data_IF_468078029480
#
_entry.id   IF_468078029480
#
_cell.length_a   1.000
_cell.length_b   1.000
_cell.length_c   1.000
_cell.angle_alpha   90.00
_cell.angle_beta   90.00
_cell.angle_gamma   90.00
#
_symmetry.space_group_name_H-M   'P 1'
#
loop_
_entity.id
_entity.type
_entity.pdbx_description
1 polymer ?
#
# COMPACT_ATOMS: atom_id res chain seq x y z
N UNK A 1 -3.15 13.56 -30.38
CA UNK A 1 -4.24 12.13 -29.78
C UNK A 1 -4.66 12.57 -28.51
N UNK A 2 -5.60 12.82 -28.19
CA UNK A 2 -6.06 13.18 -26.89
C UNK A 2 -5.72 12.09 -25.77
N UNK A 3 -6.01 12.48 -24.47
CA UNK A 3 -5.61 11.38 -23.51
C UNK A 3 -6.84 10.89 -22.71
N UNK A 4 -7.36 9.65 -22.63
CA UNK A 4 -8.57 9.60 -22.03
C UNK A 4 -8.45 9.68 -20.86
N UNK A 5 -7.34 8.55 -20.54
CA UNK A 5 -7.42 8.80 -18.78
C UNK A 5 -5.56 8.73 -18.25
N UNK A 6 -5.40 9.82 -17.44
CA UNK A 6 -4.41 10.00 -16.65
C UNK A 6 -4.84 9.38 -15.07
N UNK A 7 -3.31 8.40 -14.62
CA UNK A 7 -3.48 7.54 -13.80
C UNK A 7 -1.99 8.37 -12.96
N UNK A 8 -2.26 8.83 -11.97
CA UNK A 8 -1.67 9.54 -10.71
C UNK A 8 -1.26 8.83 -9.44
N UNK A 9 0.37 7.50 -9.52
CA UNK A 9 0.40 7.16 -8.85
C UNK A 9 1.47 8.21 -7.27
N UNK A 10 1.68 7.49 -6.15
CA UNK A 10 2.65 7.87 -4.95
C UNK A 10 3.24 7.50 -4.73
N UNK A 11 3.40 6.06 -4.34
CA UNK A 11 3.90 5.55 -3.59
C UNK A 11 3.88 3.84 -5.29
N UNK A 12 5.42 3.62 -5.81
CA UNK A 12 5.64 2.73 -6.47
C UNK A 12 5.45 1.28 -6.14
N UNK A 13 5.50 0.97 -4.93
CA UNK A 13 5.87 -0.02 -4.26
C UNK A 13 4.07 -0.78 -3.98
N UNK A 14 3.26 0.11 -3.33
CA UNK A 14 1.63 -0.05 -3.30
C UNK A 14 1.55 -0.08 -4.91
N UNK A 15 1.22 0.78 -5.62
CA UNK A 15 0.27 1.00 -6.20
C UNK A 15 0.41 1.17 -7.83
N UNK A 16 1.72 1.32 -8.41
CA UNK A 16 2.38 1.22 -9.93
C UNK A 16 1.82 -0.34 -10.50
N UNK A 17 1.92 -1.12 -10.12
CA UNK A 17 1.49 -2.74 -10.40
C UNK A 17 -0.01 -2.65 -10.78
N UNK A 18 -0.70 -2.22 -9.70
CA UNK A 18 -2.48 -2.05 -9.54
C UNK A 18 -2.56 -0.91 -10.91
N UNK A 19 -2.04 0.03 -11.24
CA UNK A 19 -1.92 1.06 -12.14
C UNK A 19 -1.79 0.93 -13.47
N UNK A 20 -0.88 -0.60 -13.65
CA UNK A 20 -0.23 -1.08 -14.21
C UNK A 20 -1.24 -1.67 -14.83
N UNK A 21 -2.00 -2.67 -14.15
CA UNK A 21 -2.77 -3.38 -14.39
C UNK A 21 -3.98 -2.61 -15.12
N UNK A 22 -4.46 -2.01 -14.41
CA UNK A 22 -5.79 -0.82 -14.73
C UNK A 22 -5.47 -0.16 -16.24
N UNK A 23 -4.30 0.23 -16.39
CA UNK A 23 -3.95 1.01 -17.46
C UNK A 23 -4.11 -0.18 -18.95
N UNK A 24 -3.17 -1.41 -19.03
CA UNK A 24 -3.81 -2.61 -19.80
C UNK A 24 -5.07 -2.69 -19.88
N UNK A 25 -6.07 -3.20 -18.65
CA UNK A 25 -6.97 -3.20 -19.09
C UNK A 25 -7.93 -1.97 -20.23
N UNK A 26 -8.03 -0.50 -19.59
CA UNK A 26 -8.52 0.09 -20.27
C UNK A 26 -8.05 0.13 -21.89
N UNK A 27 -6.20 0.18 -22.06
CA UNK A 27 -5.91 0.21 -23.34
C UNK A 27 -6.72 -1.36 -24.39
N UNK A 28 -6.66 -2.22 -23.74
CA UNK A 28 -7.37 -3.23 -24.36
C UNK A 28 -9.19 -2.61 -24.47
N UNK A 29 -9.34 -1.85 -23.63
CA UNK A 29 -10.98 -1.69 -23.94
C UNK A 29 -10.54 -0.58 -24.92
N UNK A 30 -9.60 -0.07 -25.80
CA UNK A 30 -9.09 0.39 -26.30
C UNK A 30 -9.23 2.56 -26.35
N UNK A 31 -8.95 2.69 -25.38
CA UNK A 31 -8.76 3.62 -24.40
C UNK A 31 -7.20 4.16 -24.38
N UNK A 32 -6.70 4.99 -24.06
CA UNK A 32 -5.70 5.59 -24.19
C UNK A 32 -5.42 6.61 -22.55
N UNK A 33 -4.00 5.74 -22.12
CA UNK A 33 -4.12 5.71 -20.63
C UNK A 33 -2.57 6.05 -20.16
N UNK A 34 -1.90 7.00 -19.46
CA UNK A 34 -0.88 7.00 -18.79
C UNK A 34 -0.89 7.36 -17.84
N UNK A 35 0.05 6.27 -16.73
CA UNK A 35 0.36 6.43 -15.55
C UNK A 35 1.47 7.60 -15.17
N UNK A 36 1.52 7.91 -14.31
CA UNK A 36 2.49 9.20 -13.95
C UNK A 36 2.76 9.54 -12.59
N UNK A 37 3.71 9.82 -11.82
CA UNK A 37 3.98 10.04 -10.70
C UNK A 37 3.58 11.61 -9.93
N UNK A 38 2.69 11.70 -9.47
CA UNK A 38 2.16 12.57 -8.87
C UNK A 38 3.00 13.72 -8.67
N UNK A 39 4.70 13.43 -8.43
CA UNK A 39 5.47 15.22 -8.32
C UNK A 39 6.12 15.14 -9.42
N UNK A 40 5.81 14.42 -10.64
CA UNK A 40 6.52 14.60 -11.80
C UNK A 40 6.00 16.27 -11.99
N UNK A 41 7.00 17.19 -12.65
CA UNK A 41 7.39 18.35 -12.95
C UNK A 41 6.59 18.32 -14.81
N UNK A 42 6.86 17.16 -15.37
CA UNK A 42 6.71 17.14 -16.90
C UNK A 42 5.09 16.98 -16.96
N UNK A 43 4.46 18.00 -16.77
CA UNK A 43 3.15 17.95 -16.98
C UNK A 43 2.49 19.07 -17.46
N UNK A 44 3.17 20.21 -18.46
CA UNK A 44 2.93 20.98 -19.19
C UNK A 44 2.07 20.60 -19.95
N UNK A 45 2.73 19.23 -21.09
CA UNK A 45 1.74 18.72 -22.13
C UNK A 45 0.37 18.20 -21.52
N UNK A 46 -0.10 17.75 -19.99
CA UNK A 46 -1.36 17.70 -19.91
C UNK A 46 -2.63 18.91 -20.19
N UNK A 47 -1.91 20.49 -19.74
CA UNK A 47 -2.66 21.69 -19.81
C UNK A 47 -3.21 22.01 -21.37
N UNK A 48 -2.17 21.47 -22.36
CA UNK A 48 -2.60 21.96 -23.30
C UNK A 48 -2.61 21.09 -24.67
N UNK A 49 -1.83 20.27 -25.27
CA UNK A 49 -2.02 19.13 -26.09
C UNK A 49 -3.05 17.71 -25.82
N UNK A 50 -2.47 17.46 -24.66
CA UNK A 50 -2.68 16.20 -24.16
C UNK A 50 -3.12 15.96 -22.76
N UNK A 51 -4.69 17.13 -23.22
CA UNK A 51 -5.04 16.79 -21.79
C UNK A 51 -5.82 15.84 -21.47
N UNK A 52 -6.12 15.09 -20.33
CA UNK A 52 -6.84 13.66 -20.10
C UNK A 52 -8.51 14.30 -19.86
N UNK A 53 -9.54 13.68 -20.48
CA UNK A 53 -10.47 13.44 -19.60
C UNK A 53 -11.22 13.34 -18.35
N UNK A 54 -10.31 11.89 -18.16
CA UNK A 54 -10.76 11.09 -16.40
C UNK A 54 -9.37 11.73 -15.93
N UNK A 55 -9.64 11.75 -14.77
CA UNK A 55 -8.22 11.40 -13.82
C UNK A 55 -8.78 10.86 -12.43
N UNK A 56 -7.50 9.84 -12.53
CA UNK A 56 -7.22 8.90 -11.55
C UNK A 56 -6.70 8.96 -10.07
N UNK A 57 -6.50 9.57 -9.54
CA UNK A 57 -5.63 10.34 -8.32
C UNK A 57 -5.49 9.00 -7.03
N UNK A 58 -4.65 9.19 -6.22
CA UNK A 58 -4.34 8.08 -5.15
C UNK A 58 -4.60 8.93 -3.58
N UNK A 59 -4.39 9.98 -3.29
CA UNK A 59 -4.66 11.04 -1.81
C UNK A 59 -5.25 11.99 -2.19
N UNK A 60 -6.63 12.31 -2.34
CA UNK A 60 -7.29 13.67 -2.16
C UNK A 60 -8.05 13.93 -1.35
N UNK A 61 -8.24 14.36 -0.23
CA UNK A 61 -8.96 14.61 1.05
C UNK A 61 -9.64 15.41 0.68
N UNK A 62 -8.90 16.84 0.73
CA UNK A 62 -10.02 17.90 0.53
C UNK A 62 -9.70 19.29 -0.71
N UNK A 63 -10.01 20.47 -0.57
CA UNK A 63 -9.43 21.56 -1.68
C UNK A 63 -8.42 21.71 -1.76
N UNK A 64 -7.27 21.84 -0.77
CA UNK A 64 -5.81 21.67 -1.58
C UNK A 64 -5.39 20.48 -1.90
N UNK A 65 -5.58 19.60 -1.84
CA UNK A 65 -5.68 17.98 -2.69
C UNK A 65 -5.78 18.18 -3.58
N UNK A 66 -7.38 18.81 -4.24
CA UNK A 66 -7.93 18.94 -5.73
C UNK A 66 -6.72 19.88 -6.25
N UNK A 67 -6.62 20.79 -5.46
CA UNK A 67 -5.92 22.13 -6.27
C UNK A 67 -4.30 21.91 -6.56
N UNK A 68 -3.54 20.43 -5.41
CA UNK A 68 -2.03 20.37 -5.69
C UNK A 68 -2.37 18.62 -6.55
N UNK A 69 -2.95 18.02 -6.69
CA UNK A 69 -3.25 16.82 -7.51
C UNK A 69 -3.82 16.79 -8.88
N UNK A 70 -5.01 17.77 -8.77
CA UNK A 70 -5.97 17.69 -10.22
C UNK A 70 -5.15 19.18 -11.03
N UNK A 71 -5.84 20.28 -10.04
CA UNK A 71 -5.69 21.86 -10.72
C UNK A 71 -4.25 21.87 -11.20
N UNK A 72 -2.91 21.46 -10.27
CA UNK A 72 -1.41 21.48 -10.81
C UNK A 72 -0.95 20.99 -11.69
N UNK A 73 -1.25 19.57 -12.05
CA UNK A 73 -1.37 18.49 -12.83
C UNK A 73 -1.56 18.69 -14.23
N UNK A 74 -3.06 19.25 -13.94
CA UNK A 74 -3.60 19.24 -15.75
C UNK A 74 -5.05 20.64 -15.99
N UNK A 75 -5.04 21.22 -14.70
CA UNK A 75 -5.67 22.34 -14.93
C UNK A 75 -7.18 21.72 -14.65
N UNK A 76 -8.46 22.73 -14.99
CA UNK A 76 -9.59 22.26 -14.68
C UNK A 76 -9.73 20.45 -15.33
N UNK A 77 -10.46 19.80 -14.10
CA UNK A 77 -11.39 18.75 -14.33
C UNK A 77 -12.19 18.55 -13.53
N UNK A 78 -13.73 17.73 -14.17
CA UNK A 78 -14.54 17.53 -12.75
C UNK A 78 -14.98 15.78 -13.01
N UNK A 79 -13.80 14.88 -14.22
CA UNK A 79 -13.98 13.66 -13.93
C UNK A 79 -12.77 13.15 -13.44
N UNK A 80 -12.79 13.16 -11.72
CA UNK A 80 -11.84 12.34 -11.03
C UNK A 80 -12.77 11.57 -10.17
N UNK A 81 -11.91 10.69 -10.26
CA UNK A 81 -11.72 9.21 -9.74
C UNK A 81 -10.38 8.79 -8.36
N UNK A 82 -10.81 8.98 -7.34
CA UNK A 82 -9.46 8.56 -6.47
C UNK A 82 -9.57 7.37 -5.84
N UNK A 83 -8.67 6.76 -5.70
CA UNK A 83 -8.46 5.63 -5.43
C UNK A 83 -8.30 5.16 -4.09
N UNK A 84 -7.87 6.25 -3.31
CA UNK A 84 -8.45 6.18 -2.09
C UNK A 84 -7.66 5.08 -1.25
N UNK A 85 -6.31 5.27 -0.77
CA UNK A 85 -5.53 4.05 -0.45
C UNK A 85 -5.85 3.45 1.47
N UNK A 86 -6.46 4.42 2.00
CA UNK A 86 -5.96 4.98 3.64
C UNK A 86 -7.43 4.13 3.53
N UNK A 87 -7.90 3.06 4.39
CA UNK A 87 -9.25 2.17 4.06
C UNK A 87 -9.15 1.09 5.09
N UNK A 88 -7.95 0.87 5.92
CA UNK A 88 -7.83 0.40 6.94
C UNK A 88 -7.96 1.11 7.86
N UNK A 89 -8.20 1.10 9.41
CA UNK A 89 -8.13 2.25 10.32
C UNK A 89 -8.15 1.29 12.06
N UNK A 90 -8.12 2.16 12.60
CA UNK A 90 -8.05 2.00 13.95
C UNK A 90 -9.61 2.44 14.31
N UNK A 91 -10.09 1.96 15.70
CA UNK A 91 -11.68 2.81 15.98
C UNK A 91 -11.27 3.82 16.25
N UNK A 92 -10.26 4.21 16.76
CA UNK A 92 -10.26 6.44 17.02
C UNK A 92 -10.15 6.89 15.85
N UNK A 93 -9.33 6.46 14.84
CA UNK A 93 -9.29 6.74 13.34
C UNK A 93 -10.54 6.91 12.84
N UNK A 94 -11.53 5.36 12.83
CA UNK A 94 -12.64 5.47 12.02
C UNK A 94 -13.77 6.83 12.47
N UNK A 95 -14.07 6.42 13.88
CA UNK A 95 -14.84 7.48 14.64
C UNK A 95 -14.44 8.79 14.45
N UNK A 96 -13.02 9.37 14.35
CA UNK A 96 -12.53 10.65 14.07
C UNK A 96 -12.76 10.85 12.72
N UNK A 97 -11.81 12.10 12.41
CA UNK A 97 -12.06 13.02 10.85
C UNK A 97 -11.01 12.35 10.32
N UNK A 98 -10.04 11.07 10.47
CA UNK A 98 -9.09 10.68 9.93
C UNK A 98 -9.49 10.38 8.72
N UNK A 99 -8.82 10.46 7.31
CA UNK A 99 -9.03 10.36 5.84
C UNK A 99 -10.24 10.20 5.40
N UNK A 100 -10.98 11.39 6.08
CA UNK A 100 -12.23 11.64 5.49
C UNK A 100 -12.47 12.49 4.60
N UNK A 101 -12.98 12.83 3.81
CA UNK A 101 -12.84 13.74 2.88
C UNK A 101 -14.08 15.28 3.35
N UNK A 102 -13.68 16.21 2.75
CA UNK A 102 -13.98 17.66 3.18
C UNK A 102 -14.37 18.18 1.84
N UNK A 103 -14.76 19.57 2.10
CA UNK A 103 -15.12 20.08 0.61
C UNK A 103 -15.52 19.54 -0.26
N UNK A 104 -14.59 20.14 -1.88
CA UNK A 104 -15.22 19.53 -2.79
C UNK A 104 -14.69 18.49 -3.27
N UNK A 105 -13.52 17.81 -2.31
CA UNK A 105 -13.44 16.43 -2.90
C UNK A 105 -14.55 15.41 -2.23
N UNK A 106 -15.90 15.39 -1.79
CA UNK A 106 -17.06 15.36 -1.18
C UNK A 106 -17.69 14.71 -3.00
N UNK A 107 -17.24 15.50 -3.63
CA UNK A 107 -17.68 15.20 -4.94
C UNK A 107 -17.34 14.75 -6.10
N UNK A 108 -16.00 14.61 -5.41
CA UNK A 108 -15.05 13.13 -6.44
C UNK A 108 -15.73 12.01 -6.34
N UNK A 109 -15.39 10.90 -7.02
CA UNK A 109 -15.68 9.56 -6.64
C UNK A 109 -14.69 9.06 -5.78
N UNK A 110 -15.29 8.14 -4.96
CA UNK A 110 -14.10 7.56 -3.90
C UNK A 110 -14.13 6.41 -3.91
N UNK A 111 -13.47 5.16 -4.53
CA UNK A 111 -13.19 3.70 -4.74
C UNK A 111 -13.27 3.52 -3.28
N UNK A 112 -14.15 2.38 -3.12
CA UNK A 112 -13.95 1.93 -1.61
C UNK A 112 -13.53 0.06 -2.06
N UNK A 113 -12.64 -0.41 -1.29
CA UNK A 113 -12.67 -1.73 -1.36
C UNK A 113 -13.54 -2.52 -1.02
N UNK A 114 -14.70 -1.90 -0.01
CA UNK A 114 -15.25 -2.83 0.64
C UNK A 114 -16.32 -1.79 1.69
N UNK A 115 -17.84 -2.80 1.53
CA UNK A 115 -18.76 -1.98 2.39
C UNK A 115 -18.79 -1.38 3.39
N UNK A 116 -17.79 -1.61 4.42
CA UNK A 116 -17.38 -0.98 5.41
C UNK A 116 -17.21 0.39 4.71
N UNK A 117 -15.73 0.35 4.04
CA UNK A 117 -15.23 2.03 3.78
C UNK A 117 -16.49 2.69 3.22
N UNK A 118 -17.41 2.40 2.35
CA UNK A 118 -18.10 2.95 2.02
C UNK A 118 -19.45 3.54 2.82
N UNK A 119 -19.56 2.84 3.82
CA UNK A 119 -20.61 3.01 4.78
C UNK A 119 -19.93 3.99 5.79
N UNK A 120 -18.92 3.83 6.30
CA UNK A 120 -17.89 5.17 6.72
C UNK A 120 -17.56 6.37 6.11
N UNK A 121 -17.55 6.76 5.10
CA UNK A 121 -18.00 7.93 4.33
C UNK A 121 -19.09 8.31 4.18
N UNK A 122 -20.03 7.53 3.90
CA UNK A 122 -21.49 8.27 3.91
C UNK A 122 -22.17 8.77 5.00
N UNK A 123 -21.67 7.79 6.63
CA UNK A 123 -21.63 8.40 8.02
C UNK A 123 -20.69 9.74 7.93
N UNK A 124 -19.79 9.91 7.53
CA UNK A 124 -19.58 11.55 7.21
C UNK A 124 -19.24 12.42 6.45
N UNK A 125 -21.02 12.05 5.74
CA UNK A 125 -21.33 12.60 4.88
C UNK A 125 -21.23 13.08 3.12
N UNK A 126 -20.62 11.77 2.96
CA UNK A 126 -20.67 11.42 1.30
C UNK A 126 -21.80 10.97 0.81
N UNK A 127 -22.42 11.13 -0.75
CA UNK A 127 -22.99 10.92 -1.26
C UNK A 127 -22.99 9.36 -1.34
N UNK A 128 -24.04 8.78 -1.38
CA UNK A 128 -23.40 7.33 -2.18
C UNK A 128 -23.32 6.59 -3.73
N UNK A 129 -23.64 7.84 -4.44
CA UNK A 129 -22.64 7.84 -5.87
C UNK A 129 -21.65 8.39 -5.86
N UNK A 130 -20.94 8.78 -4.86
CA UNK A 130 -19.68 8.90 -4.88
C UNK A 130 -18.83 7.88 -4.03
N UNK A 131 -19.39 7.01 -3.80
CA UNK A 131 -18.92 5.58 -2.90
C UNK A 131 -18.72 4.47 -3.52
N UNK A 132 -18.67 4.02 -5.13
CA UNK A 132 -18.82 3.20 -5.50
C UNK A 132 -18.15 2.02 -4.48
N UNK A 133 -18.68 0.66 -4.45
CA UNK A 133 -17.58 -0.31 -4.11
C UNK A 133 -17.01 -1.20 -5.28
N UNK A 134 -16.21 -0.88 -5.53
CA UNK A 134 -15.10 -1.32 -6.55
C UNK A 134 -14.24 -2.70 -6.22
N UNK A 135 -13.87 -2.68 -4.46
CA UNK A 135 -13.12 -3.73 -4.54
C UNK A 135 -11.28 -3.24 -4.77
N UNK A 136 -10.62 -4.12 -3.86
CA UNK A 136 -9.16 -3.69 -4.08
C UNK A 136 -8.23 -4.41 -5.55
N UNK A 137 -7.87 -3.45 -6.47
CA UNK A 137 -7.18 -3.90 -7.46
C UNK A 137 -5.76 -4.69 -6.96
N UNK A 138 -5.13 -4.42 -6.41
CA UNK A 138 -3.74 -4.53 -5.16
C UNK A 138 -4.05 -6.10 -5.19
N UNK A 139 -5.71 -6.59 -4.43
CA UNK A 139 -5.42 -7.62 -4.61
C UNK A 139 -5.88 -8.89 -5.50
N UNK A 140 -6.23 -8.46 -7.00
CA UNK A 140 -6.23 -8.90 -8.06
C UNK A 140 -5.14 -10.14 -8.06
N UNK A 141 -4.35 -9.47 -8.14
CA UNK A 141 -2.87 -10.34 -8.36
C UNK A 141 -2.55 -12.10 -7.20
N UNK A 142 -3.52 -11.68 -6.73
CA UNK A 142 -3.45 -13.48 -5.42
C UNK A 142 -5.00 -14.07 -5.94
N UNK A 143 -5.97 -13.89 -6.78
CA UNK A 143 -6.55 -14.39 -7.48
C UNK A 143 -6.24 -15.52 -8.21
N UNK A 144 -7.32 -16.86 -8.72
CA UNK A 144 -7.00 -17.57 -8.77
C UNK A 144 -6.94 -17.19 -10.73
N UNK A 145 -7.47 -16.34 -11.69
CA UNK A 145 -6.88 -16.06 -12.45
C UNK A 145 -5.72 -14.97 -13.09
N UNK A 146 -5.09 -15.01 -11.34
CA UNK A 146 -3.52 -14.84 -11.49
C UNK A 146 -2.59 -15.79 -11.12
N UNK A 147 -3.14 -17.02 -11.57
CA UNK A 147 -1.96 -18.12 -10.99
C UNK A 147 -1.05 -18.33 -12.04
N UNK A 148 0.44 -18.36 -11.30
CA UNK A 148 1.39 -17.94 -11.91
C UNK A 148 1.96 -16.71 -12.47
N UNK A 149 1.46 -15.85 -11.99
CA UNK A 149 2.04 -14.29 -11.93
C UNK A 149 3.08 -14.34 -10.97
N UNK A 150 2.85 -14.78 -10.03
CA UNK A 150 4.14 -14.83 -8.39
C UNK A 150 5.24 -16.55 -8.96
N UNK A 151 6.13 -16.34 -8.68
CA UNK A 151 7.34 -17.76 -8.61
C UNK A 151 6.77 -18.78 -7.89
N UNK A 152 6.77 -19.35 -7.88
CA UNK A 152 6.41 -20.88 -6.77
C UNK A 152 7.33 -20.92 -5.75
N UNK A 153 7.04 -21.85 -4.96
CA UNK A 153 7.93 -21.41 -3.65
C UNK A 153 9.29 -22.23 -3.90
N UNK A 154 9.55 -23.06 -4.77
CA UNK A 154 11.08 -23.54 -4.88
C UNK A 154 11.76 -22.66 -6.26
N UNK A 155 11.22 -21.76 -6.58
CA UNK A 155 11.94 -20.81 -7.41
C UNK A 155 12.49 -19.48 -6.57
N UNK A 156 11.52 -19.10 -5.78
CA UNK A 156 11.53 -18.66 -4.70
C UNK A 156 12.79 -18.47 -3.71
N UNK A 157 12.77 -20.09 -3.55
CA UNK A 157 13.31 -20.46 -2.05
C UNK A 157 14.87 -20.62 -2.82
N UNK A 158 15.10 -21.11 -4.25
CA UNK A 158 16.60 -20.98 -4.68
C UNK A 158 17.11 -19.44 -5.14
N UNK A 159 15.92 -18.91 -5.60
CA UNK A 159 16.39 -17.06 -6.05
C UNK A 159 17.25 -16.50 -4.14
N UNK A 160 16.52 -16.84 -3.10
CA UNK A 160 17.51 -16.39 -1.83
C UNK A 160 18.16 -17.27 -1.24
N UNK A 161 18.55 -18.08 -1.69
CA UNK A 161 19.35 -19.53 -1.00
C UNK A 161 18.34 -20.06 -0.44
N UNK A 162 17.50 -20.59 0.15
CA UNK A 162 17.13 -21.11 0.87
C UNK A 162 16.73 -22.28 0.79
N UNK A 163 16.15 -23.60 1.08
CA UNK A 163 16.33 -25.39 1.08
C UNK A 163 14.56 -25.08 0.65
N UNK A 164 14.28 -25.10 -1.13
CA UNK A 164 12.72 -25.69 -1.10
C UNK A 164 12.19 -26.69 -0.26
N UNK A 165 12.65 -27.61 -0.09
CA UNK A 165 12.25 -28.95 1.22
C UNK A 165 11.58 -28.67 2.21
N UNK A 166 12.60 -27.52 2.75
CA UNK A 166 12.24 -26.67 4.43
C UNK A 166 10.74 -26.81 4.40
N UNK A 167 10.30 -26.32 5.37
CA UNK A 167 8.78 -25.88 5.95
C UNK A 167 9.07 -24.50 5.27
N UNK A 168 8.58 -23.75 4.96
CA UNK A 168 8.68 -22.12 4.70
C UNK A 168 7.40 -21.50 5.51
N UNK A 169 8.10 -21.00 6.74
CA UNK A 169 7.42 -19.98 7.79
C UNK A 169 7.44 -18.64 7.55
N UNK A 170 6.45 -17.86 6.88
CA UNK A 170 6.96 -16.26 6.68
C UNK A 170 6.13 -15.61 7.94
N UNK A 171 6.80 -14.66 8.62
CA UNK A 171 6.72 -13.80 9.58
C UNK A 171 6.69 -12.47 8.52
N UNK A 172 5.83 -11.38 8.74
CA UNK A 172 5.28 -10.31 8.25
C UNK A 172 5.53 -9.31 9.57
N UNK A 173 6.69 -8.65 9.80
CA UNK A 173 6.73 -8.00 10.64
C UNK A 173 5.61 -6.14 10.09
N UNK A 174 5.18 -5.76 11.41
CA UNK A 174 5.22 -4.27 11.27
C UNK A 174 5.47 -3.39 12.75
N UNK A 175 7.04 -3.57 13.11
CA UNK A 175 7.67 -3.44 14.27
C UNK A 175 8.23 -1.72 13.91
N UNK A 176 7.46 -1.10 12.96
CA UNK A 176 8.14 -0.01 12.71
C UNK A 176 8.57 1.17 13.88
N UNK A 177 7.73 1.58 14.66
CA UNK A 177 7.89 1.81 16.29
C UNK A 177 9.04 1.17 17.09
N UNK A 178 9.50 0.03 17.25
CA UNK A 178 10.60 -0.50 17.78
C UNK A 178 12.06 0.01 18.03
N UNK A 179 12.59 0.18 16.84
CA UNK A 179 13.56 1.03 16.34
C UNK A 179 14.00 2.55 16.67
N UNK A 180 12.96 2.90 17.27
CA UNK A 180 12.68 4.34 17.01
C UNK A 180 13.40 4.63 18.59
N UNK A 181 13.93 6.19 18.36
CA UNK A 181 14.47 6.58 19.36
C UNK A 181 13.36 7.25 20.51
N UNK A 182 13.93 7.00 21.85
CA UNK A 182 12.68 7.99 22.32
C UNK A 182 12.14 9.83 21.98
N UNK A 183 13.56 10.11 21.49
CA UNK A 183 13.65 11.61 20.51
C UNK A 183 12.59 11.82 19.58
N UNK A 184 12.57 10.47 18.82
CA UNK A 184 12.25 10.44 17.67
C UNK A 184 10.86 10.01 17.78
N UNK A 185 10.60 9.37 18.76
CA UNK A 185 9.09 8.90 18.97
C UNK A 185 8.51 10.40 19.48
N UNK A 186 9.18 11.34 20.08
CA UNK A 186 8.67 12.43 21.06
C UNK A 186 7.88 13.42 20.10
N UNK A 187 9.16 13.51 19.21
CA UNK A 187 9.28 14.63 17.62
C UNK A 187 8.03 13.73 16.45
N UNK A 188 7.82 12.63 16.29
CA UNK A 188 6.71 11.78 15.83
C UNK A 188 5.21 12.78 16.78
N UNK A 189 5.15 12.49 17.82
CA UNK A 189 4.17 12.59 19.02
C UNK A 189 3.81 13.86 19.07
N UNK A 190 4.84 15.16 18.85
CA UNK A 190 4.26 16.51 18.54
C UNK A 190 3.95 16.70 17.31
N UNK A 191 4.36 16.20 16.51
CA UNK A 191 3.56 16.35 14.67
C UNK A 191 2.72 16.15 14.49
N UNK A 192 2.20 14.88 15.37
CA UNK A 192 0.80 14.03 15.08
C UNK A 192 -0.03 14.43 16.09
N UNK A 193 0.32 15.25 17.38
CA UNK A 193 -0.37 15.48 18.11
C UNK A 193 -1.19 14.42 19.20
N UNK A 194 -0.59 13.40 18.79
CA UNK A 194 -0.86 12.56 20.09
C UNK A 194 0.04 11.51 20.66
N UNK A 195 0.34 11.26 21.17
CA UNK A 195 1.49 10.27 22.60
C UNK A 195 1.55 9.17 21.77
N UNK A 196 2.59 8.86 21.08
CA UNK A 196 2.86 7.55 20.61
C UNK A 196 3.98 6.45 21.81
N UNK A 197 4.33 6.95 22.98
CA UNK A 197 5.46 6.54 23.67
C UNK A 197 5.09 5.21 23.92
N UNK A 198 3.56 4.67 24.60
CA UNK A 198 3.02 3.54 24.96
C UNK A 198 3.05 3.04 24.00
N UNK A 199 2.79 3.01 22.49
CA UNK A 199 2.55 1.95 21.58
C UNK A 199 4.29 1.71 21.13
N UNK A 200 5.00 2.60 21.23
CA UNK A 200 6.39 2.30 20.89
C UNK A 200 6.98 1.23 21.61
N UNK A 201 6.27 1.38 23.24
CA UNK A 201 7.17 0.56 23.73
C UNK A 201 6.14 -0.78 23.53
N UNK A 202 5.35 -1.00 23.42
CA UNK A 202 4.30 -1.97 22.89
C UNK A 202 4.98 -2.86 21.89
N UNK A 203 5.34 -1.95 21.05
CA UNK A 203 6.16 -2.66 19.72
C UNK A 203 7.37 -3.42 20.01
N UNK A 204 8.10 -2.49 21.27
CA UNK A 204 9.61 -2.94 20.98
C UNK A 204 9.31 -4.60 22.23
N UNK A 205 8.43 -4.35 23.01
CA UNK A 205 8.17 -5.48 23.84
C UNK A 205 7.52 -6.93 23.04
N UNK A 206 6.39 -6.74 22.48
CA UNK A 206 6.08 -7.62 21.36
C UNK A 206 7.18 -8.07 20.53
N UNK A 207 8.02 -7.33 20.16
CA UNK A 207 9.26 -7.60 19.30
C UNK A 207 9.96 -8.38 19.56
N UNK A 208 10.79 -8.37 20.95
CA UNK A 208 11.26 -9.10 21.72
C UNK A 208 10.80 -10.57 22.07
N UNK A 209 9.78 -10.62 22.09
CA UNK A 209 8.81 -11.62 22.73
C UNK A 209 8.65 -12.27 21.56
N UNK A 210 8.75 -11.85 20.23
CA UNK A 210 8.33 -12.79 19.01
C UNK A 210 9.40 -13.54 18.60
N UNK A 211 9.93 -12.80 18.96
CA UNK A 211 12.13 -13.05 18.75
C UNK A 211 12.11 -14.15 19.56
N UNK A 212 12.23 -14.31 20.79
CA UNK A 212 12.57 -15.46 21.38
C UNK A 212 12.11 -16.46 21.08
N UNK A 213 10.19 -16.02 20.87
CA UNK A 213 9.64 -17.84 20.30
C UNK A 213 10.18 -18.39 19.20
N UNK A 214 10.84 -16.84 18.09
CA UNK A 214 11.23 -17.67 16.90
C UNK A 214 12.69 -18.70 17.55
N UNK A 215 13.59 -17.50 18.28
CA UNK A 215 14.75 -18.63 18.26
C UNK A 215 14.82 -19.64 19.21
N UNK A 216 13.39 -20.15 19.90
CA UNK A 216 13.14 -21.33 21.13
C UNK A 216 12.57 -22.44 19.75
N UNK A 217 11.69 -21.87 18.96
CA UNK A 217 10.86 -22.50 17.65
C UNK A 217 12.14 -23.56 16.76
N UNK A 218 12.88 -22.58 15.92
CA UNK A 218 14.02 -22.31 15.19
C UNK A 218 14.68 -23.46 15.81
N UNK A 219 15.18 -23.04 17.27
CA UNK A 219 16.18 -24.68 17.74
C UNK A 219 16.21 -26.11 17.97
N UNK A 220 14.36 -25.99 17.84
CA UNK A 220 13.67 -27.34 18.06
C UNK A 220 13.58 -27.56 16.56
N UNK A 221 13.27 -26.67 15.50
CA UNK A 221 12.31 -27.67 14.12
C UNK A 221 13.66 -26.94 13.08
N UNK A 222 14.85 -27.79 12.84
CA UNK A 222 15.98 -27.08 11.74
C UNK A 222 15.42 -27.53 10.55
N UNK A 223 14.43 -28.21 10.46
CA UNK A 223 13.75 -28.28 9.06
C UNK A 223 12.93 -27.66 8.70
N UNK A 224 12.93 -26.49 9.57
CA UNK A 224 11.51 -24.66 9.25
C UNK A 224 13.08 -23.60 9.13
N UNK A 225 12.13 -23.32 7.27
CA UNK A 225 13.01 -21.94 7.62
C UNK A 225 11.84 -21.03 7.68
N UNK A 226 12.22 -19.84 8.51
CA UNK A 226 11.81 -18.80 8.98
C UNK A 226 11.88 -17.80 8.02
N UNK A 227 11.07 -16.92 7.45
CA UNK A 227 11.60 -15.79 6.14
C UNK A 227 11.16 -14.49 7.42
N UNK A 228 11.85 -13.25 7.73
CA UNK A 228 11.32 -12.39 8.56
C UNK A 228 11.44 -10.87 7.43
N UNK A 229 9.95 -11.10 7.55
CA UNK A 229 9.69 -9.99 6.27
C UNK A 229 9.63 -8.22 6.90
N UNK A 230 10.55 -7.68 7.09
CA UNK A 230 10.97 -6.25 7.47
C UNK A 230 9.58 -5.29 7.30
N UNK A 231 8.67 -4.92 7.90
CA UNK A 231 8.00 -3.66 7.55
C UNK A 231 9.04 -2.32 6.93
N UNK A 232 8.06 -1.34 5.89
CA UNK A 232 9.12 -0.36 4.85
C UNK A 232 9.71 0.41 5.87
N UNK A 233 8.92 0.70 6.85
CA UNK A 233 9.43 1.79 8.08
C UNK A 233 10.17 0.87 9.38
N UNK A 234 10.42 -0.21 9.24
CA UNK A 234 11.21 -0.96 10.30
C UNK A 234 12.74 -0.97 9.65
N UNK A 235 13.37 -0.65 10.74
CA UNK A 235 15.19 -0.98 10.57
C UNK A 235 15.25 -2.07 10.88
N UNK A 236 16.77 -2.29 10.72
CA UNK A 236 17.14 -3.50 11.02
C UNK A 236 18.00 -3.33 12.32
N UNK A 237 17.66 -4.07 13.14
CA UNK A 237 17.84 -4.41 14.74
C UNK A 237 19.42 -4.86 15.15
N UNK A 238 20.01 -4.79 15.98
CA UNK A 238 21.21 -5.66 16.78
C UNK A 238 20.68 -7.22 17.08
N UNK A 239 18.98 -7.31 17.56
CA UNK A 239 18.21 -8.49 17.91
C UNK A 239 17.96 -9.22 16.56
N UNK A 240 17.91 -8.37 15.79
CA UNK A 240 17.93 -9.35 14.26
C UNK A 240 18.55 -9.82 13.80
N UNK A 241 20.08 -8.76 13.62
CA UNK A 241 21.41 -9.67 13.14
C UNK A 241 21.98 -10.96 13.94
N UNK A 242 21.68 -10.51 15.65
CA UNK A 242 21.87 -11.29 16.71
C UNK A 242 21.32 -13.15 16.33
N UNK A 243 20.01 -13.16 15.73
CA UNK A 243 19.19 -14.22 15.98
C UNK A 243 19.48 -14.88 14.37
N UNK A 244 19.80 -13.85 13.71
CA UNK A 244 20.13 -14.48 12.16
C UNK A 244 21.55 -15.03 12.28
N UNK A 245 22.84 -14.79 13.09
CA UNK A 245 23.86 -14.73 13.11
C UNK A 245 23.78 -16.59 14.02
N UNK A 246 22.67 -16.41 15.03
CA UNK A 246 22.73 -17.64 15.64
C UNK A 246 21.97 -19.10 15.22
N UNK A 247 20.51 -18.51 14.31
CA UNK A 247 20.04 -19.39 13.72
C UNK A 247 20.07 -19.32 12.10
N UNK A 248 20.86 -20.22 11.21
CA UNK A 248 21.34 -20.61 10.20
C UNK A 248 19.55 -20.61 9.52
N UNK A 249 18.85 -20.95 10.00
CA UNK A 249 17.04 -21.24 9.75
C UNK A 249 16.50 -19.71 9.79
N UNK A 250 16.95 -18.95 10.11
CA UNK A 250 16.05 -17.38 10.50
C UNK A 250 17.21 -16.47 9.31
N UNK A 251 15.64 -16.04 8.86
CA UNK A 251 16.37 -15.25 7.50
C UNK A 251 15.69 -13.93 7.37
N UNK A 252 16.29 -13.07 7.54
CA UNK A 252 15.80 -11.29 7.19
C UNK A 252 15.91 -11.29 5.90
N UNK A 253 14.70 -10.97 5.45
CA UNK A 253 14.52 -10.75 3.26
C UNK A 253 13.52 -9.65 3.55
N UNK A 254 14.27 -8.44 3.28
CA UNK A 254 13.04 -6.91 2.36
C UNK A 254 12.99 -7.46 0.92
N UNK A 255 14.18 -8.09 -0.31
CA UNK A 255 13.70 -8.10 -1.29
C UNK A 255 12.09 -8.54 -1.71
N UNK A 256 11.56 -8.90 -2.77
CA UNK A 256 10.49 -8.72 -3.24
C UNK A 256 8.80 -8.48 -2.83
N UNK A 257 8.09 -8.63 -3.78
CA UNK A 257 6.78 -8.39 -2.86
C UNK A 257 6.26 -9.29 -1.63
N UNK A 258 5.89 -8.93 -0.92
CA UNK A 258 5.36 -10.11 0.16
C UNK A 258 3.70 -10.93 -0.43
N UNK A 259 3.06 -10.15 -1.55
CA UNK A 259 2.40 -11.38 -1.93
C UNK A 259 3.07 -12.85 -2.70
N UNK A 260 4.23 -12.34 -3.24
CA UNK A 260 4.94 -13.91 -3.57
C UNK A 260 5.41 -14.64 -2.73
N UNK A 261 5.67 -14.21 -1.37
CA UNK A 261 6.32 -14.83 0.06
C UNK A 261 4.88 -15.44 0.41
N UNK A 262 3.84 -14.51 0.56
CA UNK A 262 2.28 -14.86 0.55
C UNK A 262 1.97 -16.50 -0.04
N UNK A 263 2.15 -16.06 -1.03
CA UNK A 263 1.67 -17.41 -1.94
C UNK A 263 2.80 -18.28 -1.77
N UNK A 264 4.00 -18.61 -1.83
CA UNK A 264 5.25 -19.55 -1.91
C UNK A 264 4.76 -20.17 -0.37
N UNK A 265 4.80 -19.43 0.78
CA UNK A 265 4.91 -19.73 2.27
C UNK A 265 3.80 -21.01 2.23
N UNK A 266 4.43 -22.22 3.43
CA UNK A 266 3.55 -23.16 4.19
C UNK A 266 2.81 -22.65 5.12
N UNK A 267 3.56 -21.66 6.15
CA UNK A 267 2.65 -20.77 6.68
C UNK A 267 2.99 -19.70 7.36
N UNK A 268 2.25 -18.85 7.65
CA UNK A 268 2.24 -17.64 7.87
C UNK A 268 2.15 -17.14 9.47
N UNK A 269 2.87 -15.99 9.79
CA UNK A 269 2.50 -15.24 11.28
C UNK A 269 2.54 -13.97 11.00
N UNK A 270 1.74 -13.50 11.93
CA UNK A 270 1.84 -11.77 11.52
C UNK A 270 1.66 -11.07 13.18
N UNK A 271 2.17 -9.82 13.15
CA UNK A 271 1.53 -8.95 14.40
C UNK A 271 0.47 -8.57 14.17
N UNK A 272 0.36 -7.40 13.15
CA UNK A 272 -0.35 -6.22 13.45
C UNK A 272 -0.66 -5.63 11.59
N UNK A 273 -0.12 -6.48 10.78
CA UNK A 273 -0.07 -6.02 9.29
C UNK A 273 -1.18 -6.09 8.78
N UNK A 274 -1.19 -5.28 7.52
CA UNK A 274 -2.37 -4.75 6.74
C UNK A 274 -2.73 -5.96 5.73
N UNK A 275 -1.49 -6.85 5.62
CA UNK A 275 -1.39 -7.63 5.09
C UNK A 275 -2.02 -8.70 5.01
N UNK A 276 -2.46 -9.29 6.43
CA UNK A 276 -3.77 -10.10 6.69
C UNK A 276 -4.95 -10.33 5.94
N UNK A 277 -5.15 -8.75 4.94
CA UNK A 277 -5.79 -9.14 4.11
C UNK A 277 -5.72 -9.82 2.55
N UNK A 278 -4.19 -9.58 2.25
CA UNK A 278 -3.14 -10.39 1.18
C UNK A 278 -3.51 -12.34 1.75
N UNK A 279 -3.29 -12.36 2.79
CA UNK A 279 -3.20 -14.06 3.25
C UNK A 279 -4.93 -14.30 3.22
N UNK A 280 -5.68 -13.50 3.48
CA UNK A 280 -7.48 -13.71 3.12
C UNK A 280 -7.47 -14.21 1.75
N UNK A 281 -7.33 -12.89 0.69
CA UNK A 281 -7.09 -12.68 -0.73
C UNK A 281 -6.19 -14.21 -1.37
N UNK A 282 -5.56 -14.46 -0.61
CA UNK A 282 -4.45 -15.70 -1.21
C UNK A 282 -4.98 -17.22 -1.05
N UNK A 283 -6.35 -16.87 -0.56
CA UNK A 283 -6.72 -18.18 0.39
C UNK A 283 -6.19 -19.46 1.17
N UNK A 284 -5.30 -18.35 2.20
CA UNK A 284 -4.41 -19.10 3.30
C UNK A 284 -5.22 -18.93 4.27
N UNK A 285 -4.55 -18.78 5.49
CA UNK A 285 -4.54 -18.67 6.95
C UNK A 285 -3.02 -18.28 7.55
N UNK A 286 -3.34 -17.32 8.86
CA UNK A 286 -2.44 -17.48 9.44
C UNK A 286 -2.52 -17.19 10.91
N UNK A 287 -1.28 -17.41 11.67
CA UNK A 287 -1.39 -16.89 13.50
C UNK A 287 -1.15 -15.60 13.33
N UNK A 288 -2.02 -14.98 14.69
CA UNK A 288 -1.86 -13.79 14.91
C UNK A 288 -0.97 -13.68 16.01
N UNK A 289 0.51 -13.27 16.18
CA UNK A 289 0.73 -13.15 17.10
C UNK A 289 0.90 -11.85 18.23
N UNK A 290 0.18 -12.00 19.43
CA UNK A 290 -0.04 -11.04 20.93
C UNK A 290 0.53 -11.06 21.67
N UNK A 291 1.78 -11.46 21.81
CA UNK A 291 2.37 -11.45 22.96
C UNK A 291 2.42 -10.40 24.38
N UNK A 292 1.96 -9.04 23.64
CA UNK A 292 1.45 -8.21 24.48
C UNK A 292 0.39 -7.68 24.01
N UNK A 293 -0.70 -7.28 24.84
CA UNK A 293 -1.93 -6.48 24.05
C UNK A 293 -1.51 -4.67 23.47
N UNK A 294 -2.26 -4.94 22.17
CA UNK A 294 -2.30 -3.24 21.56
C UNK A 294 -3.40 -2.42 22.22
N UNK A 295 -2.67 -1.59 22.40
CA UNK A 295 -3.77 -0.44 22.79
C UNK A 295 -4.88 0.01 21.99
N UNK A 296 -6.00 0.06 22.84
CA UNK A 296 -7.50 -0.23 21.23
C UNK A 296 -7.30 1.11 20.56
N UNK A 297 -6.80 2.34 20.57
CA UNK A 297 -6.41 2.87 20.11
C UNK A 297 -5.68 3.29 18.55
N UNK A 298 -5.09 1.76 18.61
CA UNK A 298 -3.57 1.35 18.19
C UNK A 298 -4.05 0.51 17.15
N UNK A 299 -4.85 -0.46 17.70
CA UNK A 299 -5.11 -1.83 17.27
C UNK A 299 -6.42 -1.64 15.99
N UNK A 300 -6.03 -1.90 14.33
CA UNK A 300 -6.96 -1.59 13.60
C UNK A 300 -7.84 -2.87 13.36
N UNK A 301 -8.99 -1.80 13.17
CA UNK A 301 -10.32 -2.39 13.60
C UNK A 301 -10.79 -3.79 12.86
N UNK A 302 -9.81 -4.37 11.99
CA UNK A 302 -9.97 -5.28 10.53
C UNK A 302 -9.14 -6.54 11.73
N UNK A 303 -8.55 -6.14 12.96
CA UNK A 303 -8.13 -7.29 13.75
C UNK A 303 -9.55 -7.44 14.82
N UNK A 304 -10.25 -6.75 15.05
CA UNK A 304 -11.72 -7.42 15.93
C UNK A 304 -12.26 -8.90 15.77
N UNK A 305 -11.98 -9.35 16.98
CA UNK A 305 -13.20 -10.74 17.25
C UNK A 305 -11.33 -11.87 16.77
N UNK A 306 -10.42 -11.43 15.98
CA UNK A 306 -9.52 -12.35 15.91
C UNK A 306 -9.12 -13.23 16.99
N UNK A 307 -8.11 -14.46 16.66
CA UNK A 307 -7.63 -15.46 17.39
C UNK A 307 -6.06 -15.09 17.31
N UNK A 308 -5.61 -14.90 18.58
CA UNK A 308 -4.54 -14.10 18.93
C UNK A 308 -3.48 -15.32 19.55
N UNK A 309 -2.51 -15.75 19.33
CA UNK A 309 -1.32 -16.38 20.48
C UNK A 309 -0.66 -15.42 20.74
N UNK A 310 -0.95 -15.66 22.13
CA UNK A 310 -0.55 -15.25 23.33
C UNK A 310 0.85 -15.72 24.18
N UNK A 311 1.25 -16.78 23.72
CA UNK A 311 2.16 -17.07 24.60
C UNK A 311 3.04 -18.51 23.82
N UNK A 312 4.21 -18.65 24.06
CA UNK A 312 5.10 -19.74 22.70
C UNK A 312 4.46 -20.91 22.87
N UNK A 313 3.54 -21.49 23.51
CA UNK A 313 2.54 -23.04 23.71
C UNK A 313 2.02 -22.48 22.56
N UNK A 314 0.96 -21.45 22.55
CA UNK A 314 -0.34 -21.36 21.77
C UNK A 314 0.55 -21.29 19.86
N UNK A 315 1.86 -20.44 20.08
CA UNK A 315 2.57 -20.59 18.74
C UNK A 315 3.39 -21.82 18.29
N UNK A 316 3.91 -22.40 18.95
CA UNK A 316 4.15 -23.75 18.71
C UNK A 316 2.64 -24.68 18.45
N UNK A 317 2.21 -24.95 19.21
CA UNK A 317 1.08 -25.43 18.67
C UNK A 317 -0.01 -25.17 17.40
N UNK A 318 -0.04 -23.83 16.87
CA UNK A 318 -0.06 -23.35 16.38
C UNK A 318 0.37 -23.76 14.72
N UNK A 319 1.76 -23.62 14.83
CA UNK A 319 2.73 -24.03 13.65
C UNK A 319 2.40 -25.68 13.32
N UNK A 320 1.71 -26.35 14.15
CA UNK A 320 1.68 -27.60 14.39
C UNK A 320 0.13 -28.07 13.04
N UNK A 321 -0.59 -26.90 13.67
CA UNK A 321 -1.87 -27.06 12.78
C UNK A 321 -1.63 -27.74 11.07
N UNK A 322 -2.36 -28.56 11.02
CA UNK A 322 -2.37 -28.84 9.35
C UNK A 322 -2.94 -27.65 8.45
N UNK A 323 -4.29 -27.59 8.80
CA UNK A 323 -5.10 -26.53 8.59
C UNK A 323 -5.88 -25.42 9.66
N UNK A 324 -4.94 -24.57 9.42
CA UNK A 324 -5.93 -23.42 10.70
C UNK A 324 -6.78 -22.82 10.04
N UNK A 325 -7.79 -22.39 10.69
CA UNK A 325 -9.11 -21.34 10.59
C UNK A 325 -8.81 -20.06 10.37
N UNK A 326 -8.78 -19.60 9.36
CA UNK A 326 -9.05 -17.77 9.28
C UNK A 326 -8.82 -17.29 10.57
N UNK A 327 -7.69 -16.44 11.01
CA UNK A 327 -7.64 -16.15 12.17
C UNK A 327 -9.07 -15.33 12.68
N UNK A 328 -9.61 -14.23 11.64
CA UNK A 328 -10.43 -13.07 11.46
C UNK A 328 -11.74 -13.61 10.95
N UNK A 329 -12.85 -12.65 11.54
CA UNK A 329 -13.87 -13.06 11.43
C UNK A 329 -14.56 -12.73 10.11
N UNK A 330 -15.00 -13.55 9.37
CA UNK A 330 -15.59 -13.66 7.36
C UNK A 330 -16.41 -12.22 7.39
N UNK A 331 -16.83 -11.44 8.12
CA UNK A 331 -17.90 -10.42 8.26
C UNK A 331 -17.12 -9.32 8.27
N UNK A 332 -15.80 -9.42 9.02
CA UNK A 332 -15.17 -8.65 8.93
C UNK A 332 -14.40 -8.19 7.90
N UNK A 333 -13.34 -9.14 7.54
CA UNK A 333 -12.65 -9.13 6.22
C UNK A 333 -13.29 -8.91 5.08
N UNK A 334 -14.13 -9.41 5.05
CA UNK A 334 -15.11 -8.83 3.79
C UNK A 334 -16.21 -7.88 3.59
N UNK A 335 -16.17 -7.23 4.79
CA UNK A 335 -16.75 -5.70 4.88
C UNK A 335 -15.39 -4.43 5.13
N UNK A 336 -14.18 -5.50 4.44
CA UNK A 336 -12.92 -4.36 4.37
C UNK A 336 -12.50 -4.76 2.73
N UNK A 337 -13.06 -5.70 2.35
CA UNK A 337 -12.41 -6.54 1.04
C UNK A 337 -13.62 -7.01 0.63
N UNK A 338 -14.46 -6.66 -0.43
CA UNK A 338 -15.70 -7.09 -1.53
C UNK A 338 -15.24 -8.09 -2.13
N UNK A 339 -16.02 -9.56 -1.80
CA UNK A 339 -15.81 -10.71 -1.87
C UNK A 339 -16.27 -11.23 -3.45
N UNK A 340 -17.10 -9.80 -3.47
CA UNK A 340 -17.46 -10.48 -5.21
C UNK A 340 -16.43 -11.60 -5.94
N UNK A 341 -17.28 -12.23 -6.86
CA UNK A 341 -16.28 -13.18 -7.57
C UNK A 341 -15.66 -12.28 -9.29
N UNK A 342 -16.01 -11.08 -9.69
CA UNK A 342 -15.76 -10.27 -10.53
C UNK A 342 -14.75 -9.69 -10.11
N UNK A 343 -12.96 -9.78 -10.83
CA UNK A 343 -11.82 -9.03 -10.16
C UNK A 343 -11.97 -7.82 -10.49
N UNK A 344 -11.23 -7.10 -9.13
CA UNK A 344 -11.95 -5.34 -8.79
C UNK A 344 -11.22 -4.20 -9.75
N UNK A 345 -10.06 -4.99 -10.73
CA UNK A 345 -9.48 -3.87 -11.80
C UNK A 345 -10.66 -4.00 -13.12
N UNK A 346 -11.26 -5.38 -13.22
CA UNK A 346 -12.47 -5.00 -14.46
C UNK A 346 -13.51 -4.44 -14.03
N UNK A 347 -14.29 -4.19 -12.62
CA UNK A 347 -14.82 -3.06 -11.86
C UNK A 347 -14.72 -2.13 -12.28
N UNK A 348 -13.57 -1.54 -11.73
CA UNK A 348 -12.70 -0.20 -12.38
C UNK A 348 -12.78 0.14 -13.15
N UNK A 349 -12.43 -0.74 -14.24
CA UNK A 349 -12.35 0.02 -15.59
C UNK A 349 -13.61 -0.15 -16.03
N UNK A 350 -15.04 -0.72 -15.71
CA UNK A 350 -16.20 -0.26 -15.81
C UNK A 350 -16.61 0.96 -15.41
N UNK A 351 -16.27 1.14 -14.13
CA UNK A 351 -16.63 2.55 -13.26
C UNK A 351 -16.32 3.74 -13.96
N UNK A 352 -14.46 3.36 -14.49
CA UNK A 352 -13.87 4.67 -15.05
C UNK A 352 -14.37 4.67 -16.64
N UNK A 353 -14.41 3.80 -17.32
CA UNK A 353 -15.46 4.00 -18.43
C UNK A 353 -17.21 4.81 -18.07
N UNK A 354 -17.87 4.35 -17.31
CA UNK A 354 -19.09 4.92 -17.31
C UNK A 354 -18.79 6.46 -17.12
N UNK A 355 -17.44 6.94 -15.92
CA UNK A 355 -17.08 8.56 -15.76
C UNK A 355 -16.51 8.93 -17.00
N UNK A 356 -15.63 8.26 -17.71
CA UNK A 356 -15.40 8.87 -19.42
C UNK A 356 -16.81 9.09 -20.20
N UNK A 357 -17.85 8.43 -20.19
CA UNK A 357 -18.71 8.26 -21.23
C UNK A 357 -20.29 9.50 -21.05
N UNK A 358 -20.31 9.35 -19.35
CA UNK A 358 -21.58 10.37 -19.11
C UNK A 358 -20.55 11.47 -18.48
N UNK A 359 -21.72 12.67 -18.18
CA UNK A 359 -21.37 13.70 -17.79
C UNK A 359 -21.33 13.90 -16.03
N UNK A 360 -20.66 14.69 -15.85
CA UNK A 360 -19.91 14.87 -14.25
C UNK A 360 -21.49 14.76 -13.87
N UNK A 361 -21.48 13.90 -12.91
CA UNK A 361 -22.82 14.21 -12.14
C UNK A 361 -22.66 15.65 -10.71
N UNK A 362 -21.26 15.73 -10.56
CA UNK A 362 -20.83 17.12 -10.11
C UNK A 362 -19.96 17.26 -10.22
N UNK A 363 -19.44 19.01 -10.05
CA UNK A 363 -18.81 19.38 -10.55
C UNK A 363 -17.55 19.83 -9.32
N UNK A 364 -16.53 19.26 -9.17
CA UNK A 364 -15.42 19.70 -7.81
C UNK A 364 -14.39 20.56 -8.36
N UNK A 365 -14.17 20.96 -9.13
CA UNK A 365 -13.88 22.17 -9.53
C UNK A 365 -14.75 23.66 -9.95
N UNK A 366 -16.34 23.02 -9.18
CA UNK A 366 -17.34 24.22 -9.72
C UNK A 366 -17.58 25.53 -8.53
N UNK A 367 -18.31 25.66 -8.26
CA UNK A 367 -18.76 26.61 -7.21
C UNK A 367 -18.26 26.41 -5.27
N UNK A 368 -17.13 27.36 -4.91
CA UNK A 368 -16.70 27.19 -4.16
C UNK A 368 -14.99 26.25 -3.72
N UNK A 369 -14.71 26.25 -5.26
CA UNK A 369 -13.50 25.81 -5.76
C UNK A 369 -12.78 27.18 -6.02
N UNK A 370 -11.15 27.62 -5.45
CA UNK A 370 -10.78 28.64 -5.83
C UNK A 370 -9.14 27.90 -6.18
N UNK A 371 -9.09 27.73 -7.57
CA UNK A 371 -7.90 27.25 -8.52
C UNK A 371 -6.97 28.29 -8.12
N UNK A 372 -5.73 27.77 -7.77
CA UNK A 372 -4.43 28.31 -7.84
C UNK A 372 -3.16 27.64 -8.44
N UNK A 373 -2.06 28.09 -8.97
CA UNK A 373 -0.75 27.37 -9.66
C UNK A 373 0.10 27.84 -8.87
N UNK A 374 1.08 26.39 -8.08
CA UNK A 374 1.81 27.22 -6.87
C UNK A 374 3.46 26.91 -8.22
N UNK A 375 3.71 28.27 -8.79
CA UNK A 375 4.63 28.51 -9.13
C UNK A 375 5.83 27.82 -8.73
N UNK A 376 6.24 28.20 -7.45
CA UNK A 376 7.22 27.88 -6.74
C UNK A 376 7.68 26.35 -6.37
N UNK A 377 6.67 26.00 -6.08
CA UNK A 377 6.54 24.00 -5.78
C UNK A 377 7.01 23.59 -7.84
N UNK A 378 6.30 24.18 -8.57
CA UNK A 378 6.86 23.54 -9.74
C UNK A 378 8.27 23.81 -10.26
N UNK A 379 9.05 25.15 -10.31
CA UNK A 379 10.13 25.27 -9.97
C UNK A 379 10.76 24.42 -9.58
N UNK A 380 10.43 24.13 -7.80
CA UNK A 380 11.20 23.28 -7.02
C UNK A 380 11.39 21.84 -7.40
N UNK A 381 10.41 21.37 -8.07
CA UNK A 381 10.09 19.77 -8.56
C UNK A 381 10.72 20.10 -9.57
N UNK A 382 10.79 20.84 -10.52
CA UNK A 382 12.07 20.72 -11.81
C UNK A 382 13.32 20.75 -11.43
N UNK A 383 14.13 21.64 -10.24
CA UNK A 383 15.36 21.22 -10.04
C UNK A 383 15.99 20.14 -9.81
N UNK A 384 14.57 19.47 -8.13
CA UNK A 384 14.80 18.22 -8.00
C UNK A 384 15.11 16.87 -8.72
N UNK A 385 14.20 17.34 -9.72
CA UNK A 385 14.22 15.91 -10.75
C UNK A 385 15.54 16.58 -11.55
N UNK A 386 15.64 17.56 -11.97
CA UNK A 386 17.06 18.08 -12.57
C UNK A 386 18.36 16.92 -11.79
N UNK A 387 18.43 17.50 -10.59
CA UNK A 387 19.55 17.08 -9.30
C UNK A 387 19.48 15.32 -9.65
N UNK A 388 18.18 14.99 -9.32
CA UNK A 388 18.05 13.31 -9.16
C UNK A 388 18.77 12.80 -10.78
N UNK A 389 18.31 13.59 -11.83
CA UNK A 389 18.71 12.85 -13.24
C UNK A 389 20.29 12.78 -13.50
N UNK A 390 21.43 13.66 -12.41
CA UNK A 390 22.31 14.06 -13.17
C UNK A 390 23.31 12.54 -11.68
N UNK A 391 22.27 12.54 -10.51
CA UNK A 391 22.95 11.91 -9.23
C UNK A 391 23.31 12.70 -8.12
N UNK A 392 23.04 13.69 -7.91
CA UNK A 392 23.69 14.75 -7.64
C UNK A 392 22.66 15.47 -6.27
N UNK A 393 23.33 14.72 -4.75
CA UNK A 393 22.17 15.07 -3.91
C UNK A 393 22.46 15.90 -3.33
N UNK A 394 21.04 16.28 -3.24
CA UNK A 394 20.57 18.08 -2.63
C UNK A 394 21.35 18.54 -1.54
N UNK A 395 21.81 17.60 -0.18
CA UNK A 395 22.77 17.95 0.78
C UNK A 395 23.95 18.42 0.24
N UNK A 396 24.92 18.18 -0.79
CA UNK A 396 25.82 18.15 -1.21
C UNK A 396 26.07 19.48 -2.42
N UNK A 397 24.92 19.87 -3.18
CA UNK A 397 24.86 20.95 -3.62
C UNK A 397 23.89 22.44 -2.82
N UNK A 398 23.30 21.72 -2.31
CA UNK A 398 23.13 23.14 -1.40
C UNK A 398 23.60 23.44 0.09
N UNK A 399 24.87 22.58 0.36
CA UNK A 399 25.81 22.66 1.62
C UNK A 399 25.66 24.42 1.99
N UNK A 400 25.71 25.42 1.75
CA UNK A 400 25.60 26.47 1.99
C UNK A 400 24.61 26.80 2.63
N UNK A 401 23.00 26.08 2.78
CA UNK A 401 21.89 26.52 3.48
C UNK A 401 21.06 25.45 3.51
N UNK A 402 21.32 25.53 4.89
CA UNK A 402 20.28 23.70 5.67
C UNK A 402 18.72 23.66 5.06
N UNK A 403 18.34 24.70 5.64
CA UNK A 403 16.96 24.41 5.26
C UNK A 403 16.55 24.64 3.66
N UNK A 404 16.96 25.42 2.81
CA UNK A 404 17.23 24.28 1.08
C UNK A 404 17.86 23.63 0.98
N UNK A 405 18.82 22.82 1.69
CA UNK A 405 18.89 21.53 1.38
C UNK A 405 17.98 20.07 2.10
N UNK A 406 17.62 20.60 3.46
CA UNK A 406 16.61 19.21 4.22
C UNK A 406 15.39 19.42 3.09
N UNK A 407 14.81 20.73 2.78
CA UNK A 407 13.80 20.57 1.67
C UNK A 407 14.17 19.95 0.72
N UNK A 408 14.93 20.14 -0.48
CA UNK A 408 15.25 19.38 -1.17
C UNK A 408 15.43 18.30 -1.15
N UNK A 409 16.26 17.68 -0.31
CA UNK A 409 16.53 16.35 0.23
C UNK A 409 15.30 15.47 0.19
N UNK A 410 14.12 16.21 1.32
CA UNK A 410 12.97 15.49 1.81
C UNK A 410 11.81 15.00 -0.03
N UNK A 411 12.07 15.95 -1.22
CA UNK A 411 11.42 15.93 -2.02
C UNK A 411 12.14 14.90 -2.92
N UNK A 412 13.61 14.93 -3.13
CA UNK A 412 14.55 14.06 -3.87
C UNK A 412 14.43 12.25 -3.61
N UNK A 413 13.80 12.42 -1.62
CA UNK A 413 13.97 11.08 -1.54
C UNK A 413 12.56 10.29 -1.67
N UNK A 414 11.47 11.23 -2.07
CA UNK A 414 10.42 10.89 -2.99
C UNK A 414 10.27 10.63 -3.93
N UNK A 415 11.25 11.63 -4.98
CA UNK A 415 11.48 10.98 -6.03
C UNK A 415 12.03 10.04 -6.48
N UNK A 416 13.35 9.49 -5.61
CA UNK A 416 13.47 8.30 -5.63
C UNK A 416 13.04 7.06 -5.41
N UNK A 417 12.04 7.36 -4.22
CA UNK A 417 11.46 6.08 -4.14
C UNK A 417 10.05 5.55 -4.73
N UNK A 418 9.44 6.91 -5.47
CA UNK A 418 8.40 7.03 -6.69
C UNK A 418 8.93 6.55 -7.92
N UNK A 419 10.53 6.09 -8.49
CA UNK A 419 10.72 6.04 -9.54
C UNK A 419 10.49 4.72 -10.37
N UNK A 420 10.35 4.54 -11.38
CA UNK A 420 10.32 3.54 -11.96
C UNK A 420 10.93 3.16 -13.24
N UNK A 421 12.01 2.86 -13.66
CA UNK A 421 12.85 3.04 -15.11
C UNK A 421 11.72 2.31 -16.16
N UNK A 422 12.08 2.57 -17.21
CA UNK A 422 11.54 2.12 -18.35
C UNK A 422 11.81 0.59 -18.98
N UNK A 423 12.67 -0.11 -17.60
CA UNK A 423 12.89 -1.37 -17.82
C UNK A 423 12.16 -1.90 -17.13
N UNK A 424 12.11 -1.47 -15.71
CA UNK A 424 10.94 -1.70 -15.05
C UNK A 424 9.71 -1.80 -15.38
N UNK A 425 9.25 -0.90 -16.37
CA UNK A 425 8.15 -0.30 -16.55
C UNK A 425 7.46 -1.98 -17.64
N UNK A 426 8.64 -2.34 -18.49
CA UNK A 426 8.78 -2.73 -19.65
C UNK A 426 8.36 -4.49 -18.60
N UNK A 427 8.90 -4.99 -17.84
CA UNK A 427 9.11 -6.06 -17.16
C UNK A 427 7.85 -6.35 -16.70
N UNK A 428 7.19 -5.16 -16.19
CA UNK A 428 6.08 -5.36 -15.44
C UNK A 428 4.87 -6.02 -16.81
N UNK A 429 5.08 -4.37 -17.51
CA UNK A 429 3.60 -5.11 -18.51
C UNK A 429 4.07 -6.41 -18.94
N UNK A 430 5.27 -6.77 -19.56
CA UNK A 430 5.72 -8.46 -20.01
C UNK A 430 4.77 -9.37 -19.20
N UNK A 431 5.06 -9.45 -17.83
CA UNK A 431 4.41 -9.93 -16.87
C UNK A 431 2.86 -10.02 -16.62
N UNK A 432 2.23 -8.95 -16.99
CA UNK A 432 0.84 -8.62 -16.85
C UNK A 432 0.18 -8.71 -17.55
N UNK A 433 0.65 -8.20 -18.79
CA UNK A 433 -0.54 -8.46 -20.52
C UNK A 433 -1.12 -10.19 -20.67
N UNK A 434 -0.08 -10.96 -20.16
CA UNK A 434 -0.80 -12.81 -20.65
C UNK A 434 -2.27 -12.33 -19.78
N UNK A 435 -2.17 -12.13 -18.37
CA UNK A 435 -3.40 -11.99 -17.46
C UNK A 435 -4.36 -11.09 -18.31
N UNK A 436 -4.07 -10.31 -18.60
CA UNK A 436 -4.78 -9.04 -19.12
C UNK A 436 -5.72 -9.84 -20.70
N UNK A 437 -5.18 -9.79 -21.63
CA UNK A 437 -4.81 -10.65 -22.42
C UNK A 437 -5.85 -11.71 -22.69
N UNK A 438 -5.70 -12.86 -21.88
CA UNK A 438 -5.82 -14.53 -21.87
C UNK A 438 -7.19 -14.46 -20.94
N UNK A 439 -7.80 -13.85 -20.20
CA UNK A 439 -8.66 -13.52 -19.41
C UNK A 439 -10.48 -13.94 -19.92
N UNK A 440 -10.41 -14.17 -21.32
CA UNK A 440 -11.72 -14.72 -22.06
C UNK A 440 -11.49 -15.86 -22.15
N UNK A 441 -10.83 -16.76 -22.09
CA UNK A 441 -10.73 -18.34 -21.96
C UNK A 441 -10.64 -19.52 -20.37
N UNK A 442 -11.07 -18.65 -19.17
CA UNK A 442 -11.13 -19.64 -18.77
C UNK A 442 -12.67 -19.68 -18.19
#
# INVERSE_FOLDING_TARGET
>A
MSLDFLILYEHTVREYESDLLLKLELEKRGYTAEIRQLLDPKRLKYFTWKKPKVLVSSCMYDNEAINSHVYNNIGRCNRIVNLHWEQMLSDTQEEGDWFNFSGNAKKCIQTCWGSRTARRLMDHGMEEKNCPVTGAVMMDFLRPEFRGYFEGKEALCRRFGLDPVHHLHLYISSFGYASMTEEEVKSLSEMAGTDFSGFARTNRVSMEQTLAWFDRYLAEHPEVDLVYRRHPSEWNSPQLEELAARRPNFHVIFAGSVKEWIVAADSISIWMSTSIAEVYMAGKSCLILRPVPIEHEYDPVIYKGGQYRTTYEEFAAGMAEENPEFPIPKEVIEGYFDPSPRPAYLRMADLLEQVYTQPPRDEPMGPGFTPHFNWLKYFALWGVHLLFALHLEPRKVFFFHKGLADFAQRIYGYVEKAHVSPAQVRAMEERIRPFVEGGEKA
#
